data_IF_695920623671
#
_entry.id   IF_695920623671
#
_cell.length_a   1.000
_cell.length_b   1.000
_cell.length_c   1.000
_cell.angle_alpha   90.00
_cell.angle_beta   90.00
_cell.angle_gamma   90.00
#
_symmetry.space_group_name_H-M   'P 1'
#
loop_
_entity.id
_entity.type
_entity.pdbx_description
1 polymer ?
#
# COMPACT_ATOMS: atom_id res chain seq x y z
N UNK A 1 -8.28 -10.63 4.78
CA UNK A 1 -8.60 -11.01 5.86
C UNK A 1 -7.77 -11.75 6.33
N UNK A 2 -7.04 -11.41 7.72
CA UNK A 2 -6.15 -11.85 8.65
C UNK A 2 -6.86 -13.81 8.80
N UNK A 3 -5.75 -14.22 8.94
CA UNK A 3 -5.80 -15.92 9.76
C UNK A 3 -5.53 -16.20 11.38
N UNK A 4 -5.95 -15.91 12.18
CA UNK A 4 -5.61 -15.68 13.46
C UNK A 4 -5.13 -17.36 13.57
N UNK A 5 -6.03 -18.28 13.19
CA UNK A 5 -5.57 -19.54 13.15
C UNK A 5 -4.23 -19.94 13.04
N UNK A 6 -4.01 -19.30 11.75
CA UNK A 6 -2.41 -19.47 11.56
C UNK A 6 -1.39 -18.80 11.59
N UNK A 7 -1.55 -17.40 12.77
CA UNK A 7 -0.90 -17.11 13.32
C UNK A 7 -0.16 -17.74 14.29
N UNK A 8 1.33 -18.73 14.25
CA UNK A 8 1.93 -18.98 15.63
C UNK A 8 2.57 -17.66 17.03
N UNK A 9 2.46 -16.40 16.18
CA UNK A 9 3.14 -15.58 17.22
C UNK A 9 4.67 -15.40 17.14
N UNK A 10 4.95 -15.58 15.78
CA UNK A 10 7.05 -15.79 15.52
C UNK A 10 7.15 -14.95 15.64
N UNK A 11 6.53 -13.71 14.87
CA UNK A 11 7.23 -12.03 14.98
C UNK A 11 7.82 -11.64 13.66
N UNK A 12 7.90 -12.92 12.69
CA UNK A 12 8.76 -12.68 11.40
C UNK A 12 8.13 -11.56 10.51
N UNK A 13 6.89 -11.22 10.39
CA UNK A 13 6.17 -9.84 9.82
C UNK A 13 6.67 -7.98 10.68
N UNK A 14 7.09 -8.39 11.41
CA UNK A 14 7.71 -6.57 12.43
C UNK A 14 9.47 -6.75 12.41
N UNK A 15 9.76 -8.37 12.28
CA UNK A 15 11.17 -8.50 12.50
C UNK A 15 12.11 -8.40 11.03
N UNK A 16 11.16 -8.62 10.20
CA UNK A 16 11.78 -8.32 8.49
C UNK A 16 10.90 -7.34 7.97
N UNK A 17 10.36 -6.88 8.45
CA UNK A 17 9.60 -5.24 8.27
C UNK A 17 11.37 -4.14 7.95
N UNK A 18 10.86 -3.74 6.65
CA UNK A 18 11.92 -2.82 6.44
C UNK A 18 12.15 -1.39 7.12
N UNK A 19 11.29 -1.37 7.76
CA UNK A 19 10.83 0.25 7.89
C UNK A 19 10.80 -0.22 10.07
N UNK A 20 9.93 -1.25 10.48
CA UNK A 20 10.22 -1.04 12.08
C UNK A 20 11.44 -2.10 12.28
N UNK A 21 11.81 -3.21 11.38
CA UNK A 21 12.87 -4.21 12.02
C UNK A 21 13.21 -4.53 13.28
N UNK A 22 11.98 -4.84 14.09
CA UNK A 22 11.90 -4.57 15.62
C UNK A 22 12.62 -5.99 16.08
N UNK A 23 13.32 -6.67 17.15
CA UNK A 23 14.08 -7.42 17.96
C UNK A 23 12.64 -8.47 17.73
N UNK A 24 13.42 -9.51 18.06
CA UNK A 24 11.81 -10.54 18.38
C UNK A 24 10.89 -10.38 19.41
N UNK A 25 11.61 -10.06 20.31
CA UNK A 25 10.82 -10.41 22.00
C UNK A 25 9.65 -8.82 21.54
N UNK A 26 10.02 -7.99 20.95
CA UNK A 26 9.52 -6.82 20.81
C UNK A 26 8.11 -6.92 19.70
N UNK A 27 8.56 -7.76 18.31
CA UNK A 27 8.05 -7.94 17.27
C UNK A 27 6.97 -9.08 18.03
N UNK A 28 6.98 -9.95 18.82
CA UNK A 28 5.95 -10.81 19.09
C UNK A 28 4.83 -9.99 20.08
N UNK A 29 5.86 -9.26 21.13
CA UNK A 29 4.95 -8.06 22.04
C UNK A 29 4.09 -7.33 21.32
N UNK A 30 4.16 -6.96 20.07
CA UNK A 30 3.75 -5.78 19.43
C UNK A 30 2.61 -6.19 18.51
N UNK A 31 2.98 -7.21 17.87
CA UNK A 31 1.91 -8.39 17.02
C UNK A 31 0.49 -8.83 17.72
N UNK A 32 1.17 -9.46 19.20
CA UNK A 32 0.13 -9.73 20.28
C UNK A 32 -0.72 -8.91 20.31
N UNK A 33 -0.25 -7.59 20.81
CA UNK A 33 -1.02 -6.59 20.96
C UNK A 33 -2.23 -5.77 19.91
N UNK A 34 -1.76 -6.07 18.66
CA UNK A 34 -2.48 -6.37 17.26
C UNK A 34 -3.80 -7.15 17.66
N UNK A 35 -3.05 -8.59 17.67
CA UNK A 35 -4.21 -9.45 17.86
C UNK A 35 -4.97 -8.97 18.60
N UNK A 36 -4.73 -8.62 20.39
CA UNK A 36 -6.06 -8.12 21.34
C UNK A 36 -6.52 -7.16 20.74
N UNK A 37 -6.36 -5.94 20.04
CA UNK A 37 -6.76 -4.92 20.28
C UNK A 37 -6.40 -4.26 20.66
N UNK A 38 -4.83 -4.12 21.23
CA UNK A 38 -4.11 -3.10 22.00
C UNK A 38 -3.43 -1.86 21.41
N UNK A 39 -3.27 -1.02 21.64
CA UNK A 39 -2.69 0.15 21.23
C UNK A 39 -1.02 0.04 20.80
N UNK A 40 -0.71 -0.34 19.91
CA UNK A 40 0.69 -0.67 18.94
C UNK A 40 1.32 0.55 18.12
N UNK A 41 2.65 0.92 18.50
CA UNK A 41 2.98 2.11 17.52
C UNK A 41 3.09 1.09 16.05
N UNK A 42 3.39 0.15 15.70
CA UNK A 42 3.09 -0.47 14.48
C UNK A 42 1.90 0.00 14.20
N UNK A 43 0.62 1.00 14.41
CA UNK A 43 -0.41 0.81 13.71
C UNK A 43 0.03 2.42 12.98
N UNK A 44 0.69 3.11 14.10
CA UNK A 44 1.20 4.85 13.50
C UNK A 44 2.27 4.38 12.20
N UNK A 45 3.47 3.24 12.53
CA UNK A 45 4.96 3.48 11.80
C UNK A 45 4.36 2.81 10.62
N UNK A 46 3.52 1.94 10.30
CA UNK A 46 2.86 0.67 9.03
C UNK A 46 3.18 2.01 8.20
N UNK A 47 3.61 2.05 6.94
CA UNK A 47 3.67 2.52 5.57
C UNK A 47 2.63 2.11 4.15
N UNK A 48 2.04 0.67 4.67
CA UNK A 48 1.61 -0.08 4.23
C UNK A 48 1.28 -0.87 2.83
N UNK A 49 2.98 -0.79 3.05
CA UNK A 49 3.55 -1.71 1.72
C UNK A 49 3.66 -3.52 1.32
N UNK A 50 2.05 -3.98 2.59
CA UNK A 50 1.56 -5.10 2.16
C UNK A 50 2.90 -6.16 2.65
N UNK A 51 4.00 -6.12 2.14
CA UNK A 51 5.27 -7.08 2.49
C UNK A 51 5.14 -8.02 3.80
N UNK A 52 4.99 -7.57 4.60
CA UNK A 52 4.58 -8.50 5.99
C UNK A 52 3.72 -10.00 5.33
N UNK A 53 2.21 -9.93 4.24
CA UNK A 53 1.65 -10.89 4.13
C UNK A 53 2.57 -12.24 3.02
N UNK A 54 3.69 -11.43 2.64
CA UNK A 54 4.44 -12.17 1.57
C UNK A 54 5.69 -12.91 2.84
N UNK A 55 5.90 -12.22 3.69
CA UNK A 55 6.81 -12.81 4.43
C UNK A 55 6.53 -13.53 5.72
N UNK A 56 5.31 -13.54 5.20
CA UNK A 56 4.24 -14.85 6.91
C UNK A 56 4.83 -15.93 6.37
N UNK A 57 5.26 -16.96 7.10
CA UNK A 57 5.17 -18.12 6.90
C UNK A 57 4.82 -19.52 6.56
N UNK A 58 3.16 -18.61 7.51
CA UNK A 58 2.38 -19.48 7.92
C UNK A 58 0.79 -18.61 6.41
N UNK A 59 1.21 -17.76 5.48
CA UNK A 59 0.40 -17.17 5.35
C UNK A 59 -0.87 -16.80 6.04
N UNK A 60 -0.39 -15.98 7.19
CA UNK A 60 -1.70 -15.65 8.11
C UNK A 60 -1.83 -13.92 7.76
N UNK A 61 -1.94 -13.47 6.74
CA UNK A 61 -1.66 -12.26 6.09
C UNK A 61 -1.97 -10.63 7.35
N UNK A 62 -0.43 -11.06 8.32
CA UNK A 62 -0.66 -10.43 9.02
C UNK A 62 -0.95 -8.28 8.68
N UNK A 63 -0.94 -7.95 7.57
CA UNK A 63 -1.16 -6.65 6.91
C UNK A 63 -2.38 -6.09 7.34
N UNK A 64 -3.25 -7.26 7.24
CA UNK A 64 -4.72 -7.06 6.86
C UNK A 64 -4.84 -6.76 8.50
N UNK A 65 -4.71 -7.46 9.54
CA UNK A 65 -5.01 -6.80 10.69
C UNK A 65 -4.40 -5.75 11.02
N UNK A 66 -2.79 -5.55 10.63
CA UNK A 66 -2.68 -4.18 10.78
C UNK A 66 -3.61 -2.98 10.29
N UNK A 67 -3.94 -2.92 9.06
CA UNK A 67 -5.21 -1.69 8.54
C UNK A 67 -6.08 -1.99 9.36
N UNK A 68 -6.93 -3.17 9.61
CA UNK A 68 -7.94 -2.89 10.28
C UNK A 68 -7.61 -2.46 11.77
N UNK A 69 -6.68 -2.48 12.32
CA UNK A 69 -6.37 -1.77 13.91
C UNK A 69 -6.19 -0.11 13.44
N UNK A 70 -5.55 -0.07 12.25
CA UNK A 70 -4.96 1.54 11.76
C UNK A 70 -6.67 2.03 11.58
N UNK A 71 -7.71 1.37 10.46
CA UNK A 71 -9.31 1.72 10.78
C UNK A 71 -9.71 2.20 12.00
N UNK A 72 -9.33 1.42 13.40
CA UNK A 72 -10.16 1.66 14.09
C UNK A 72 -9.50 2.67 14.65
N UNK A 73 -8.31 2.30 14.99
CA UNK A 73 -7.52 3.77 15.97
C UNK A 73 -7.25 5.34 15.06
N UNK A 74 -7.69 5.05 13.80
CA UNK A 74 -6.96 6.25 12.97
C UNK A 74 -5.73 6.82 13.12
N UNK A 75 -4.66 5.90 13.41
CA UNK A 75 -3.35 6.63 13.30
C UNK A 75 -3.02 6.45 11.59
N UNK A 76 -3.66 5.95 10.84
CA UNK A 76 -3.34 6.22 9.46
C UNK A 76 -3.15 7.87 9.20
N UNK A 77 -2.34 8.25 8.75
CA UNK A 77 -2.61 9.74 8.68
C UNK A 77 -2.84 9.57 7.34
N UNK A 78 -3.61 9.51 6.54
CA UNK A 78 -3.84 9.74 5.22
C UNK A 78 -4.50 11.57 5.24
N UNK A 79 -4.21 11.99 4.76
CA UNK A 79 -3.59 13.75 4.92
C UNK A 79 -5.18 13.95 3.72
N UNK A 80 -6.21 15.16 3.91
CA UNK A 80 -7.31 15.66 3.63
C UNK A 80 -7.31 15.96 2.21
N UNK A 81 -6.02 16.18 2.05
CA UNK A 81 -5.68 16.53 0.69
C UNK A 81 -5.36 15.15 -0.29
N UNK A 82 -4.85 14.33 -0.08
CA UNK A 82 -4.79 12.75 -0.62
C UNK A 82 -6.31 12.56 -0.48
N UNK A 83 -7.05 12.65 0.11
CA UNK A 83 -8.71 12.31 0.17
C UNK A 83 -9.71 12.85 -0.86
N UNK A 84 -8.76 13.93 -1.10
CA UNK A 84 -9.36 15.16 -2.25
C UNK A 84 -9.03 14.84 -3.48
N UNK A 85 -8.01 14.75 -3.73
CA UNK A 85 -7.34 14.09 -5.22
C UNK A 85 -8.20 12.65 -5.14
N UNK A 86 -8.48 11.66 -4.29
CA UNK A 86 -8.75 10.67 -5.12
C UNK A 86 -10.43 10.72 -5.68
N UNK A 87 -11.10 11.68 -4.66
CA UNK A 87 -12.45 12.57 -4.93
C UNK A 87 -12.70 12.90 -6.65
N UNK A 88 -11.53 14.03 -6.64
CA UNK A 88 -11.37 14.35 -7.59
C UNK A 88 -10.66 12.95 -9.29
N UNK A 89 -10.15 12.26 -9.02
CA UNK A 89 -9.91 11.05 -9.47
C UNK A 89 -11.35 10.29 -10.54
N UNK A 90 -12.29 10.73 -9.46
CA UNK A 90 -13.65 9.93 -10.19
C UNK A 90 -14.81 10.63 -11.05
N UNK A 91 -13.85 12.15 -11.23
CA UNK A 91 -14.78 13.55 -11.99
C UNK A 91 -13.72 13.40 -13.22
N UNK A 92 -12.29 12.99 -13.47
CA UNK A 92 -11.81 12.73 -14.96
C UNK A 92 -12.20 11.95 -15.92
N UNK A 93 -12.56 13.11 -16.99
CA UNK A 93 -12.99 12.43 -18.08
C UNK A 93 -11.83 11.30 -18.78
N UNK A 94 -12.58 9.89 -18.82
CA UNK A 94 -11.74 9.25 -19.68
C UNK A 94 -11.79 9.17 -21.11
N UNK A 95 -10.99 9.61 -21.95
CA UNK A 95 -10.39 9.59 -23.20
C UNK A 95 -10.02 8.32 -24.06
N UNK A 96 -10.74 8.02 -24.90
CA UNK A 96 -10.15 7.01 -26.19
C UNK A 96 -9.29 7.41 -26.80
N UNK A 97 -8.10 6.99 -26.79
CA UNK A 97 -7.21 7.56 -27.89
C UNK A 97 -6.33 6.42 -28.72
N UNK A 98 -6.36 6.85 -30.35
CA UNK A 98 -6.04 5.69 -31.06
C UNK A 98 -4.31 5.75 -30.65
N UNK A 99 -3.43 4.89 -30.31
CA UNK A 99 -1.93 4.77 -30.67
C UNK A 99 -1.51 4.65 -32.26
N UNK A 100 -0.17 5.00 -32.42
CA UNK A 100 0.24 4.47 -33.28
C UNK A 100 0.72 2.95 -33.67
N UNK A 101 0.53 2.60 -34.92
CA UNK A 101 0.77 1.30 -35.31
C UNK A 101 2.69 0.88 -34.65
N UNK A 102 2.57 -0.23 -34.23
CA UNK A 102 4.12 -0.54 -34.23
C UNK A 102 4.96 0.07 -33.17
N UNK A 103 4.20 1.17 -32.35
CA UNK A 103 4.66 1.78 -31.41
C UNK A 103 3.68 1.48 -29.73
N UNK A 104 4.84 1.46 -28.53
CA UNK A 104 4.18 1.31 -26.91
C UNK A 104 2.89 2.00 -26.83
N UNK A 105 2.50 1.54 -25.88
CA UNK A 105 1.27 2.24 -25.43
C UNK A 105 1.30 1.97 -23.95
N UNK A 106 0.90 3.05 -23.42
CA UNK A 106 0.93 2.78 -21.74
C UNK A 106 -0.35 3.42 -21.18
N UNK A 107 -1.42 2.80 -19.99
CA UNK A 107 -2.44 3.35 -19.64
C UNK A 107 -1.80 3.68 -18.33
N UNK A 108 -1.73 5.23 -17.96
CA UNK A 108 -1.53 5.84 -16.91
C UNK A 108 -2.91 6.11 -15.93
N UNK A 109 -3.68 5.78 -16.42
CA UNK A 109 -5.24 5.60 -15.37
C UNK A 109 -5.62 7.00 -14.93
N UNK A 110 -5.65 7.19 -13.25
CA UNK A 110 -6.35 8.85 -13.29
C UNK A 110 -5.04 9.45 -12.73
N UNK A 111 -3.39 8.98 -12.65
CA UNK A 111 -2.42 9.23 -12.27
C UNK A 111 -1.52 10.45 -13.65
N UNK A 112 -2.32 10.35 -14.54
CA UNK A 112 -1.37 11.07 -15.83
C UNK A 112 -1.63 12.42 -15.23
N UNK A 113 -2.77 13.07 -15.36
CA UNK A 113 -2.51 14.61 -15.09
C UNK A 113 -1.93 14.83 -13.56
N UNK A 114 -2.02 13.72 -12.69
CA UNK A 114 -1.64 13.78 -10.95
C UNK A 114 0.14 14.36 -11.01
N UNK A 115 0.38 13.46 -11.72
CA UNK A 115 1.49 13.39 -11.84
C UNK A 115 3.07 14.09 -13.22
N UNK A 116 3.23 15.72 -13.47
CA UNK A 116 3.73 16.25 -14.79
C UNK A 116 4.62 16.36 -14.46
N UNK A 117 5.44 15.53 -15.87
CA UNK A 117 6.63 15.84 -15.97
C UNK A 117 7.40 14.07 -16.09
N UNK A 118 6.49 12.98 -15.46
CA UNK A 118 7.08 11.95 -15.09
C UNK A 118 7.45 11.50 -16.32
N UNK A 119 6.25 11.11 -17.51
CA UNK A 119 6.29 10.85 -18.75
C UNK A 119 6.93 11.06 -19.95
N UNK A 120 8.05 11.95 -19.47
CA UNK A 120 8.27 13.28 -21.05
C UNK A 120 9.99 12.34 -21.18
N UNK A 121 10.69 11.94 -20.10
CA UNK A 121 12.08 11.05 -20.44
C UNK A 121 12.14 9.99 -21.30
N UNK A 122 13.17 9.85 -21.85
CA UNK A 122 13.35 9.25 -23.36
C UNK A 122 12.94 7.64 -23.20
N UNK A 123 12.73 7.07 -21.81
CA UNK A 123 11.87 5.86 -21.74
C UNK A 123 10.53 5.54 -22.26
N UNK A 124 10.09 6.95 -22.45
CA UNK A 124 8.54 6.93 -22.88
C UNK A 124 8.50 7.67 -24.16
N UNK A 125 10.00 7.84 -25.22
CA UNK A 125 9.85 8.41 -26.27
C UNK A 125 9.01 7.47 -27.33
N UNK A 126 7.93 8.55 -28.45
CA UNK A 126 7.46 7.52 -28.87
C UNK A 126 5.98 6.25 -28.58
N UNK A 127 5.55 6.34 -27.19
CA UNK A 127 4.58 5.97 -26.33
C UNK A 127 3.21 6.44 -26.72
N UNK A 128 2.19 6.04 -26.91
CA UNK A 128 1.14 6.56 -26.69
C UNK A 128 0.69 6.73 -25.55
N UNK A 129 -0.13 7.69 -24.69
CA UNK A 129 -0.36 7.50 -23.24
C UNK A 129 -2.14 7.39 -23.26
N UNK A 130 -2.63 6.69 -22.68
CA UNK A 130 -4.04 6.49 -22.32
C UNK A 130 -4.03 7.17 -20.56
N UNK A 131 -5.22 8.21 -20.93
CA UNK A 131 -6.20 8.64 -19.57
C UNK A 131 -7.46 8.31 -19.42
N UNK A 132 -7.51 7.72 -18.38
CA UNK A 132 -8.88 7.67 -17.82
C UNK A 132 -9.19 7.22 -16.56
#
# INVERSE_FOLDING_TARGET
>A
MFYEEKCTLCGECLMKCAYLAYPENKAKEEFKKLINGEPSPVTSDCITCVACNMICPEGANPFDLINVRQEETGTFQFGKRFLKMFDMGTKMPSKIIKGEPDKPVMSLCLFGDMLPGVFEEQLYDGSTFLKG
#
